data_IF_724049997281
#
_entry.id   IF_724049997281
#
_cell.length_a   1.000
_cell.length_b   1.000
_cell.length_c   1.000
_cell.angle_alpha   90.00
_cell.angle_beta   90.00
_cell.angle_gamma   90.00
#
_symmetry.space_group_name_H-M   'P 1'
#
loop_
_entity.id
_entity.type
_entity.pdbx_description
1 polymer ?
#
# COMPACT_ATOMS: atom_id res chain seq x y z
N UNK A 1 3.63 12.49 -26.94
CA UNK A 1 4.24 11.41 -26.19
C UNK A 1 5.19 12.42 -25.36
N UNK A 2 5.08 12.76 -23.58
CA UNK A 2 5.55 13.95 -23.08
C UNK A 2 6.70 13.02 -22.50
N UNK A 3 8.14 13.60 -22.69
CA UNK A 3 9.41 13.43 -22.69
C UNK A 3 9.64 14.21 -21.44
N UNK A 4 10.69 14.35 -20.61
CA UNK A 4 11.06 15.05 -19.55
C UNK A 4 12.74 14.55 -19.33
N UNK A 5 13.45 15.40 -19.02
CA UNK A 5 15.20 15.29 -18.14
C UNK A 5 14.68 15.76 -16.77
N UNK A 6 15.11 14.65 -15.89
CA UNK A 6 14.95 15.20 -14.22
C UNK A 6 16.68 14.94 -14.05
N UNK A 7 17.09 16.51 -13.45
CA UNK A 7 18.30 16.24 -13.01
C UNK A 7 18.47 16.51 -11.91
N UNK A 8 19.72 15.72 -10.91
CA UNK A 8 20.11 15.92 -9.68
C UNK A 8 21.37 15.76 -9.61
N UNK A 9 22.09 16.44 -8.50
CA UNK A 9 23.17 16.84 -8.09
C UNK A 9 23.79 15.37 -7.61
N UNK A 10 22.94 14.29 -7.26
CA UNK A 10 23.40 13.03 -7.24
C UNK A 10 21.85 12.50 -8.09
N UNK A 11 22.54 11.55 -9.00
CA UNK A 11 21.39 10.24 -9.40
C UNK A 11 21.53 8.82 -8.90
N UNK A 12 20.56 8.18 -7.86
CA UNK A 12 21.37 7.14 -7.03
C UNK A 12 20.42 5.99 -8.19
N UNK A 13 21.61 5.99 -8.74
CA UNK A 13 20.88 4.35 -9.91
C UNK A 13 20.47 3.20 -9.26
N UNK A 14 21.81 2.59 -8.05
CA UNK A 14 21.47 1.79 -7.19
C UNK A 14 21.64 2.33 -5.84
N UNK A 15 20.70 1.75 -4.74
CA UNK A 15 21.32 1.78 -3.52
C UNK A 15 21.92 0.13 -2.92
N UNK A 16 22.95 0.55 -2.59
CA UNK A 16 24.13 -1.12 -1.95
C UNK A 16 23.62 -1.25 -1.06
N UNK A 17 24.23 -1.61 0.22
CA UNK A 17 24.56 -1.86 1.38
C UNK A 17 25.51 -1.17 1.98
N UNK A 18 26.44 -0.67 0.89
CA UNK A 18 27.49 0.36 1.21
C UNK A 18 28.30 1.03 -0.40
N UNK A 19 29.22 1.52 -0.10
CA UNK A 19 29.33 2.65 -1.17
C UNK A 19 29.84 1.79 -2.50
N UNK A 20 30.75 0.52 -2.40
CA UNK A 20 30.98 -0.04 -3.43
C UNK A 20 30.14 -0.70 -4.57
N UNK A 21 29.12 -1.16 -3.51
CA UNK A 21 27.89 -1.78 -4.26
C UNK A 21 26.57 -0.61 -4.46
N UNK A 22 26.72 0.31 -4.38
CA UNK A 22 26.08 1.58 -4.90
C UNK A 22 26.14 1.95 -6.45
N UNK A 23 25.57 2.50 -7.22
CA UNK A 23 25.27 3.20 -8.41
C UNK A 23 25.13 4.61 -8.14
N UNK A 24 25.70 5.68 -8.25
CA UNK A 24 25.41 7.05 -8.09
C UNK A 24 26.23 8.15 -9.76
N UNK A 25 25.53 8.40 -10.03
CA UNK A 25 25.78 9.67 -10.92
C UNK A 25 25.63 11.19 -10.51
N UNK A 26 27.43 11.67 -10.01
CA UNK A 26 27.30 13.34 -10.11
C UNK A 26 26.55 14.17 -10.98
N UNK A 27 26.15 15.15 -10.55
CA UNK A 27 25.57 16.02 -11.86
C UNK A 27 25.14 15.20 -12.71
N UNK A 28 23.85 14.48 -12.49
CA UNK A 28 23.60 13.55 -13.33
C UNK A 28 21.82 13.92 -14.04
N UNK A 29 21.33 12.87 -15.14
CA UNK A 29 19.77 13.08 -15.13
C UNK A 29 19.73 11.93 -15.32
N UNK A 30 17.99 11.84 -15.35
CA UNK A 30 17.59 10.57 -15.95
C UNK A 30 16.46 11.12 -16.99
N UNK A 31 16.09 10.86 -18.15
CA UNK A 31 15.32 10.86 -19.73
C UNK A 31 14.33 9.91 -19.51
N UNK A 32 13.19 10.15 -19.76
CA UNK A 32 12.02 9.93 -19.82
C UNK A 32 11.06 9.97 -20.62
N UNK A 33 10.30 9.40 -21.49
CA UNK A 33 9.55 8.49 -22.55
C UNK A 33 8.25 8.24 -21.80
N UNK A 34 7.08 9.21 -21.71
CA UNK A 34 5.49 8.16 -21.67
C UNK A 34 5.49 6.98 -20.58
N UNK A 35 6.50 7.37 -19.52
CA UNK A 35 7.02 7.42 -18.16
C UNK A 35 7.89 5.96 -17.91
N UNK A 36 8.63 5.80 -19.08
CA UNK A 36 9.53 4.60 -19.43
C UNK A 36 10.90 5.62 -19.50
N UNK A 37 12.07 4.97 -18.66
CA UNK A 37 13.24 5.34 -18.50
C UNK A 37 13.83 5.17 -19.99
N UNK A 38 14.27 5.45 -20.14
CA UNK A 38 15.06 5.71 -21.45
C UNK A 38 16.56 5.68 -21.38
N UNK A 39 16.86 6.86 -20.69
CA UNK A 39 18.52 7.17 -20.41
C UNK A 39 18.64 7.51 -18.92
N UNK A 40 20.20 7.24 -18.65
CA UNK A 40 20.30 7.49 -16.93
C UNK A 40 21.74 8.20 -17.31
N UNK A 41 22.52 9.34 -17.19
CA UNK A 41 23.60 9.15 -17.46
C UNK A 41 24.31 10.92 -16.84
N UNK A 42 25.55 11.53 -17.57
CA UNK A 42 25.80 12.59 -17.29
C UNK A 42 24.79 13.53 -17.67
N UNK A 43 24.67 14.66 -16.82
CA UNK A 43 23.41 15.88 -17.08
C UNK A 43 23.84 16.40 -18.78
N UNK A 44 25.09 17.14 -18.72
CA UNK A 44 25.26 17.34 -19.05
C UNK A 44 25.31 17.12 -21.08
N UNK A 45 26.06 15.85 -21.07
CA UNK A 45 25.19 14.80 -22.51
C UNK A 45 24.00 14.98 -22.85
N UNK A 46 22.86 14.40 -21.69
CA UNK A 46 21.70 14.25 -21.66
C UNK A 46 20.73 16.07 -21.88
N UNK A 47 21.27 16.77 -21.42
CA UNK A 47 20.66 18.77 -22.29
C UNK A 47 21.04 18.25 -24.17
N UNK A 48 22.01 17.92 -24.05
CA UNK A 48 22.35 18.52 -25.41
C UNK A 48 21.71 17.43 -26.53
N UNK A 49 21.87 16.16 -25.79
CA UNK A 49 20.56 15.42 -26.48
C UNK A 49 19.44 15.44 -26.91
N UNK A 50 19.30 15.97 -25.43
CA UNK A 50 17.62 16.41 -25.42
C UNK A 50 17.29 18.24 -24.66
N UNK A 51 17.91 18.99 -25.87
CA UNK A 51 17.42 20.41 -25.79
C UNK A 51 16.52 20.97 -25.24
N UNK A 52 15.56 20.39 -25.57
CA UNK A 52 14.45 20.96 -25.92
C UNK A 52 13.16 20.70 -25.15
N UNK A 53 13.42 19.40 -24.09
CA UNK A 53 12.61 18.65 -23.63
C UNK A 53 12.51 19.39 -21.97
N UNK A 54 11.37 19.23 -21.56
CA UNK A 54 11.29 19.41 -20.08
C UNK A 54 12.27 18.97 -18.79
N UNK A 55 12.36 20.13 -18.33
CA UNK A 55 13.72 19.89 -17.23
C UNK A 55 12.88 19.96 -15.76
N UNK A 56 13.22 19.53 -15.07
CA UNK A 56 12.76 19.13 -13.59
C UNK A 56 13.92 18.88 -12.73
N UNK A 57 13.85 19.33 -11.59
CA UNK A 57 14.97 19.23 -10.49
C UNK A 57 15.99 19.94 -11.06
N UNK A 58 17.66 20.23 -10.32
CA UNK A 58 18.22 20.62 -10.32
C UNK A 58 19.73 20.37 -9.72
N UNK A 59 20.73 21.24 -9.69
CA UNK A 59 22.01 20.52 -8.82
C UNK A 59 21.70 21.27 -7.14
N UNK A 60 20.53 21.50 -7.00
CA UNK A 60 20.14 21.50 -5.35
C UNK A 60 19.23 19.80 -5.15
N UNK A 61 19.46 18.86 -6.05
CA UNK A 61 18.51 18.36 -5.44
C UNK A 61 19.45 16.74 -6.02
N UNK A 62 18.71 15.94 -5.50
CA UNK A 62 19.01 14.30 -5.47
C UNK A 62 17.82 13.62 -5.69
N UNK A 63 18.00 12.86 -7.12
CA UNK A 63 17.01 11.90 -7.83
C UNK A 63 17.43 10.32 -7.80
N UNK A 64 16.43 9.71 -6.90
CA UNK A 64 16.73 8.52 -6.11
C UNK A 64 15.28 7.60 -6.68
N UNK A 65 15.22 6.08 -6.66
CA UNK A 65 14.13 5.45 -7.21
C UNK A 65 13.18 5.66 -6.18
N UNK A 66 11.72 6.07 -6.63
CA UNK A 66 10.70 6.39 -5.51
C UNK A 66 10.78 4.84 -4.70
N UNK A 67 9.96 5.12 -2.93
CA UNK A 67 10.18 3.79 -2.27
C UNK A 67 9.17 2.74 -2.30
N UNK A 68 9.11 1.70 -2.27
CA UNK A 68 8.18 0.24 -2.01
C UNK A 68 7.68 0.19 -0.86
N UNK A 69 6.88 0.73 -0.44
CA UNK A 69 5.75 0.11 1.05
C UNK A 69 5.51 -1.31 0.37
N UNK A 70 6.43 -2.52 0.80
CA UNK A 70 6.45 -3.42 0.87
C UNK A 70 5.01 -3.91 1.62
N UNK A 71 4.65 -3.39 2.45
CA UNK A 71 3.26 -4.17 3.51
C UNK A 71 2.45 -2.93 4.43
N UNK A 72 1.41 -2.93 3.40
CA UNK A 72 0.50 -2.01 4.11
C UNK A 72 -0.85 -2.59 4.05
N UNK A 73 -1.50 -1.79 5.50
CA UNK A 73 -2.75 -2.18 5.82
C UNK A 73 -4.11 -0.87 5.29
N UNK A 74 -4.00 -0.16 4.59
CA UNK A 74 -4.70 0.99 4.01
C UNK A 74 -5.57 1.89 4.66
N UNK A 75 -4.68 2.24 6.00
CA UNK A 75 -5.29 3.17 6.58
C UNK A 75 -4.17 4.60 6.93
N UNK A 76 -4.61 5.87 6.29
CA UNK A 76 -4.11 6.95 6.29
C UNK A 76 -4.68 7.61 8.28
N UNK A 77 -5.30 6.93 8.98
CA UNK A 77 -5.17 7.76 10.03
C UNK A 77 -5.43 6.37 11.16
N UNK A 78 -4.52 6.86 12.06
CA UNK A 78 -4.44 6.17 13.48
C UNK A 78 -5.62 5.57 13.52
N UNK A 79 -5.41 3.95 14.26
CA UNK A 79 -6.31 3.33 14.53
C UNK A 79 -7.06 3.65 15.70
N UNK A 80 -6.49 4.82 16.98
CA UNK A 80 -7.25 5.91 17.69
C UNK A 80 -7.99 6.73 17.69
N UNK A 81 -7.64 7.28 16.23
CA UNK A 81 -8.87 8.25 15.88
C UNK A 81 -9.94 7.04 15.23
N UNK A 82 -9.54 6.01 14.78
CA UNK A 82 -10.79 4.91 14.63
C UNK A 82 -11.70 4.35 15.65
N UNK A 83 -11.08 5.13 16.89
CA UNK A 83 -11.94 4.25 18.09
C UNK A 83 -11.29 3.35 18.90
N UNK A 84 -10.37 2.87 18.20
CA UNK A 84 -9.33 1.55 18.58
C UNK A 84 -8.24 1.92 19.67
N UNK A 85 -8.48 1.74 21.06
CA UNK A 85 -6.94 2.21 22.21
C UNK A 85 -5.96 1.34 21.92
N UNK A 86 -4.86 1.96 22.11
CA UNK A 86 -3.52 0.93 21.71
C UNK A 86 -3.82 -0.19 23.11
N UNK A 87 -3.12 -1.51 22.60
CA UNK A 87 -3.10 -2.88 23.80
C UNK A 87 -2.51 -3.84 22.95
N UNK A 88 -2.38 -4.96 23.72
CA UNK A 88 -1.56 -6.28 23.13
C UNK A 88 -2.60 -6.63 21.92
N UNK A 89 -2.05 -7.08 20.81
CA UNK A 89 -2.40 -7.56 19.85
C UNK A 89 -3.42 -8.26 20.01
N UNK A 90 -3.86 -9.41 20.39
CA UNK A 90 -5.02 -10.26 20.19
C UNK A 90 -5.87 -9.14 21.02
N UNK A 91 -5.82 -8.60 21.81
CA UNK A 91 -6.89 -7.28 22.15
C UNK A 91 -7.08 -5.83 21.21
N UNK A 92 -6.18 -5.84 20.95
CA UNK A 92 -6.60 -4.60 19.79
C UNK A 92 -7.13 -5.58 18.45
N UNK A 93 -6.80 -6.85 18.17
CA UNK A 93 -7.49 -6.83 16.86
C UNK A 93 -9.10 -7.31 16.92
N UNK A 94 -9.45 -7.45 17.88
CA UNK A 94 -10.63 -8.09 18.38
C UNK A 94 -11.45 -6.85 18.46
N UNK A 95 -11.13 -5.61 19.37
CA UNK A 95 -11.41 -4.31 19.45
C UNK A 95 -11.09 -3.59 18.28
N UNK A 96 -10.49 -4.25 17.33
CA UNK A 96 -10.45 -3.30 15.51
C UNK A 96 -11.60 -3.76 15.02
N UNK A 97 -12.48 -4.43 15.72
CA UNK A 97 -13.54 -5.36 14.87
C UNK A 97 -14.89 -3.77 15.18
N UNK A 98 -14.84 -2.97 15.83
CA UNK A 98 -15.51 -1.81 16.68
C UNK A 98 -15.36 -0.66 16.24
N UNK A 99 -14.25 -0.55 15.20
CA UNK A 99 -13.70 0.72 14.62
C UNK A 99 -14.83 1.06 13.80
N UNK A 100 -14.77 2.75 13.90
CA UNK A 100 -16.18 3.67 13.00
C UNK A 100 -15.39 2.93 11.73
N UNK A 101 -16.63 2.88 11.11
CA UNK A 101 -16.47 2.65 9.09
C UNK A 101 -15.93 4.29 8.68
N UNK A 102 -15.58 3.44 7.39
CA UNK A 102 -15.01 4.37 6.57
C UNK A 102 -15.39 4.36 4.90
N UNK A 103 -15.02 5.86 4.61
CA UNK A 103 -15.10 5.00 3.06
C UNK A 103 -14.20 4.57 1.98
N UNK A 104 -13.65 3.72 1.46
CA UNK A 104 -12.99 2.85 0.95
C UNK A 104 -12.05 3.40 -0.04
N UNK A 105 -12.74 4.50 -0.68
CA UNK A 105 -12.56 5.30 -1.87
C UNK A 105 -11.74 6.67 -1.29
N UNK A 106 -11.96 7.30 0.19
CA UNK A 106 -11.13 8.21 0.50
C UNK A 106 -10.41 8.03 1.46
N UNK A 107 -10.81 6.36 2.50
CA UNK A 107 -9.48 6.49 3.30
C UNK A 107 -8.11 6.08 2.23
N UNK A 108 -8.37 5.44 1.29
CA UNK A 108 -7.16 5.29 0.19
C UNK A 108 -6.69 6.10 -0.01
N UNK A 109 -7.53 7.26 -0.72
CA UNK A 109 -6.62 8.18 -1.79
C UNK A 109 -5.96 9.31 -0.96
N UNK A 110 -6.44 9.33 0.68
CA UNK A 110 -5.59 10.22 1.75
C UNK A 110 -4.58 9.29 1.85
N UNK A 111 -4.37 7.92 1.94
CA UNK A 111 -3.29 7.33 2.54
C UNK A 111 -2.17 7.12 1.32
N UNK A 112 -2.97 7.14 0.23
CA UNK A 112 -1.89 7.39 -1.06
C UNK A 112 -1.29 8.92 -1.26
N UNK A 113 -1.93 10.11 -0.56
CA UNK A 113 -1.31 11.36 -0.41
C UNK A 113 -0.31 11.01 0.03
N UNK A 114 0.02 10.53 1.76
CA UNK A 114 0.81 10.60 2.47
C UNK A 114 1.89 9.94 2.31
N UNK A 115 1.48 8.59 1.46
CA UNK A 115 2.84 7.80 0.62
C UNK A 115 3.39 8.75 -0.02
N UNK A 116 2.67 9.49 -0.94
CA UNK A 116 3.45 10.04 -1.94
C UNK A 116 4.07 11.48 -1.28
N UNK A 117 3.60 11.91 -0.36
CA UNK A 117 4.64 13.31 0.31
C UNK A 117 5.52 12.50 0.75
N UNK A 118 5.90 11.40 1.09
CA UNK A 118 7.15 10.93 1.83
C UNK A 118 7.82 10.01 0.75
N UNK A 119 7.43 10.16 0.04
CA UNK A 119 8.36 9.63 -1.95
C UNK A 119 8.14 8.07 -1.97
N UNK A 120 7.06 7.52 -1.27
CA UNK A 120 6.78 6.29 -1.74
C UNK A 120 6.01 6.02 -3.27
N UNK A 121 6.45 5.55 -3.67
CA UNK A 121 5.70 5.25 -5.07
C UNK A 121 5.10 3.96 -5.52
N UNK A 122 5.29 3.05 -4.72
CA UNK A 122 4.66 1.91 -5.16
C UNK A 122 3.96 1.23 -3.31
N UNK A 123 3.01 0.65 -3.57
CA UNK A 123 2.01 -0.62 -2.79
C UNK A 123 2.41 -1.56 -2.20
N UNK A 124 2.53 -2.27 -1.72
CA UNK A 124 1.67 -3.79 -1.52
C UNK A 124 0.62 -3.50 -0.12
N UNK A 125 -0.71 -3.28 -1.11
CA UNK A 125 -2.07 -3.01 -0.36
C UNK A 125 -2.39 -4.43 0.12
N UNK A 126 -2.66 -4.69 1.86
CA UNK A 126 -3.27 -5.78 2.28
C UNK A 126 -4.26 -5.58 2.53
N UNK A 127 -5.58 -5.88 2.02
CA UNK A 127 -7.36 -5.73 1.96
C UNK A 127 -7.97 -6.67 3.53
N UNK A 128 -7.98 -5.87 4.38
CA UNK A 128 -8.89 -6.68 5.62
C UNK A 128 -10.07 -7.37 5.13
N UNK A 129 -10.70 -8.42 5.60
CA UNK A 129 -11.40 -9.56 5.49
C UNK A 129 -12.60 -8.69 5.95
N UNK A 130 -13.41 -8.11 4.58
CA UNK A 130 -14.95 -7.44 5.03
C UNK A 130 -15.74 -8.57 4.56
N UNK A 131 -17.28 -8.01 5.24
CA UNK A 131 -18.20 -9.36 4.75
C UNK A 131 -18.17 -9.65 3.62
N UNK A 132 -18.09 -10.88 2.78
CA UNK A 132 -18.17 -11.39 1.68
C UNK A 132 -19.12 -10.77 0.45
N UNK A 133 -20.56 -10.57 1.33
CA UNK A 133 -21.18 -9.46 0.19
C UNK A 133 -21.02 -8.28 -0.23
N UNK A 134 -20.47 -7.74 0.08
CA UNK A 134 -18.99 -6.03 0.21
C UNK A 134 -18.31 -6.46 -0.45
N UNK A 135 -17.11 -7.48 -0.36
CA UNK A 135 -15.96 -7.42 -1.18
C UNK A 135 -15.43 -7.48 -2.38
N UNK A 136 -16.23 -7.72 -3.13
CA UNK A 136 -15.74 -7.30 -4.75
C UNK A 136 -15.85 -5.39 -4.74
N UNK A 137 -17.00 -4.68 -4.32
CA UNK A 137 -17.21 -3.75 -4.41
C UNK A 137 -16.21 -2.89 -3.70
N UNK A 138 -15.76 -3.40 -2.47
CA UNK A 138 -14.59 -3.20 -1.82
C UNK A 138 -13.40 -2.75 -2.33
N UNK A 139 -12.97 -3.92 -3.34
CA UNK A 139 -12.16 -4.03 -4.54
C UNK A 139 -11.78 -3.41 -4.92
N UNK A 140 -12.87 -3.19 -5.76
CA UNK A 140 -12.89 -2.22 -6.87
C UNK A 140 -12.77 0.14 -6.23
N UNK A 141 -13.49 -0.09 -4.98
CA UNK A 141 -13.88 1.00 -4.88
C UNK A 141 -12.22 1.53 -4.13
N UNK A 142 -11.34 0.25 -3.46
CA UNK A 142 -9.86 0.79 -3.28
C UNK A 142 -8.84 0.82 -4.35
N UNK A 143 -9.09 -0.23 -5.23
CA UNK A 143 -8.46 -0.02 -6.40
C UNK A 143 -8.40 0.87 -7.42
N UNK A 144 -9.68 1.50 -7.69
CA UNK A 144 -10.34 2.70 -8.29
C UNK A 144 -9.46 3.94 -7.92
N UNK A 145 -9.17 3.79 -5.91
CA UNK A 145 -8.80 4.97 -5.24
C UNK A 145 -7.00 5.03 -5.79
N UNK A 146 -6.59 3.81 -5.86
CA UNK A 146 -5.31 4.16 -5.60
C UNK A 146 -4.93 4.48 -7.36
N UNK A 147 -5.93 3.89 -8.68
CA UNK A 147 -5.51 4.28 -9.98
C UNK A 147 -5.66 5.78 -10.14
N UNK A 148 -6.18 6.29 -9.49
CA UNK A 148 -6.95 8.31 -9.50
C UNK A 148 -5.18 8.45 -8.78
N UNK A 149 -4.64 8.40 -7.90
CA UNK A 149 -3.86 8.85 -7.73
C UNK A 149 -2.16 8.40 -8.22
N UNK A 150 -2.67 7.51 -9.11
CA UNK A 150 -0.94 7.13 -10.13
C UNK A 150 -0.23 6.38 -9.31
N UNK A 151 -1.11 5.79 -8.06
CA UNK A 151 0.14 4.82 -7.36
C UNK A 151 0.06 3.17 -8.01
N UNK A 152 1.23 3.04 -8.13
CA UNK A 152 1.52 1.23 -8.71
C UNK A 152 1.49 0.84 -7.16
N UNK A 153 0.62 -0.22 -7.69
CA UNK A 153 -0.29 -1.12 -6.12
C UNK A 153 -0.08 -2.33 -6.67
N UNK A 154 0.30 -3.48 -5.74
CA UNK A 154 -0.47 -4.86 -5.53
C UNK A 154 -1.56 -4.62 -4.49
N UNK A 155 -1.84 -5.69 -4.69
CA UNK A 155 -3.46 -5.94 -4.26
C UNK A 155 -3.64 -7.27 -3.46
N UNK A 156 -3.54 -7.38 -2.24
CA UNK A 156 -4.21 -9.00 -2.21
C UNK A 156 -5.03 -9.11 -0.86
N UNK A 157 -6.04 -9.99 -0.44
CA UNK A 157 -6.96 -10.26 0.32
C UNK A 157 -6.80 -10.80 1.47
N UNK A 158 -6.50 -10.24 2.62
CA UNK A 158 -6.59 -11.17 3.83
C UNK A 158 -7.57 -12.63 4.18
N UNK A 159 -7.11 -13.72 3.86
CA UNK A 159 -7.60 -14.79 4.59
C UNK A 159 -6.92 -15.28 5.74
N UNK A 160 -8.21 -15.93 5.82
CA UNK A 160 -8.10 -16.63 7.75
C UNK A 160 -9.16 -17.41 7.59
N UNK A 161 -9.48 -18.35 8.12
CA UNK A 161 -10.54 -20.17 8.14
C UNK A 161 -10.49 -20.79 9.13
N UNK A 162 -9.38 -20.67 9.73
CA UNK A 162 -9.51 -21.13 11.53
C UNK A 162 -8.67 -20.51 12.17
N UNK A 163 -9.19 -20.63 13.61
CA UNK A 163 -8.60 -19.51 15.14
C UNK A 163 -8.67 -17.98 14.80
N UNK A 164 -10.31 -17.62 14.09
CA UNK A 164 -10.41 -16.58 13.94
C UNK A 164 -10.71 -15.72 15.04
N UNK A 165 -11.05 -16.10 16.16
CA UNK A 165 -10.91 -15.17 17.21
C UNK A 165 -9.92 -15.61 18.46
N UNK A 166 -9.65 -16.62 18.69
CA UNK A 166 -8.98 -16.97 19.78
C UNK A 166 -7.64 -18.26 18.94
N UNK A 167 -6.48 -18.55 20.02
CA UNK A 167 -5.27 -19.54 19.66
C UNK A 167 -5.86 -20.99 19.68
N UNK A 168 -7.31 -21.32 19.10
CA UNK A 168 -8.19 -22.70 18.97
C UNK A 168 -9.36 -22.81 18.55
N UNK A 169 -9.92 -23.76 18.59
CA UNK A 169 -10.89 -24.51 17.30
C UNK A 169 -12.36 -22.92 17.55
N UNK A 170 -12.99 -22.60 16.46
CA UNK A 170 -13.76 -21.42 16.52
C UNK A 170 -14.92 -22.34 17.19
N UNK A 171 -15.56 -23.26 17.22
CA UNK A 171 -16.64 -24.15 17.48
C UNK A 171 -16.81 -24.32 19.18
N UNK A 172 -15.33 -24.94 19.00
CA UNK A 172 -15.26 -25.00 20.74
C UNK A 172 -14.96 -23.74 21.87
N UNK A 173 -14.50 -22.69 21.09
CA UNK A 173 -14.66 -21.83 21.87
C UNK A 173 -16.04 -21.01 21.77
N UNK A 174 -16.86 -20.98 20.58
CA UNK A 174 -18.14 -20.41 20.81
C UNK A 174 -19.30 -21.12 21.80
N UNK A 175 -19.08 -22.23 21.92
CA UNK A 175 -19.77 -23.43 23.08
C UNK A 175 -19.26 -22.97 24.17
N UNK A 176 -17.99 -22.13 24.67
CA UNK A 176 -17.91 -21.95 25.93
C UNK A 176 -18.37 -20.41 26.28
N UNK A 177 -19.24 -19.90 25.37
CA UNK A 177 -19.79 -18.53 25.34
C UNK A 177 -21.55 -18.63 26.19
N UNK A 178 -21.36 -16.99 26.78
CA UNK A 178 -23.12 -17.00 27.11
C UNK A 178 -23.46 -17.23 25.66
N UNK A 179 -25.02 -17.69 25.12
CA UNK A 179 -25.68 -18.04 23.99
C UNK A 179 -26.06 -16.42 23.22
N UNK A 180 -26.18 -15.67 23.58
CA UNK A 180 -26.28 -14.14 23.18
C UNK A 180 -24.97 -13.93 22.58
N UNK A 181 -23.74 -14.18 22.95
CA UNK A 181 -22.33 -13.59 22.50
C UNK A 181 -21.85 -14.62 21.37
N UNK A 182 -22.43 -16.08 21.99
CA UNK A 182 -21.81 -16.60 20.64
C UNK A 182 -22.72 -16.90 19.39
N UNK A 183 -24.34 -16.01 19.46
CA UNK A 183 -25.00 -15.86 18.72
C UNK A 183 -24.18 -15.18 17.35
N UNK A 184 -24.11 -13.87 18.21
CA UNK A 184 -23.59 -12.55 17.97
C UNK A 184 -21.98 -12.82 16.83
N UNK A 185 -21.44 -13.92 17.51
CA UNK A 185 -20.36 -13.77 17.10
C UNK A 185 -20.35 -14.54 16.02
N UNK A 186 -20.84 -15.71 16.20
CA UNK A 186 -21.08 -16.72 15.16
C UNK A 186 -21.77 -16.05 13.84
N UNK A 187 -22.79 -15.37 13.69
CA UNK A 187 -23.12 -14.40 12.73
C UNK A 187 -21.99 -13.63 11.79
N UNK A 188 -21.20 -12.59 12.75
CA UNK A 188 -20.19 -11.99 12.10
C UNK A 188 -18.82 -13.22 11.43
N UNK A 189 -18.81 -14.14 11.81
CA UNK A 189 -17.47 -14.81 11.61
C UNK A 189 -18.11 -15.73 9.95
N UNK A 190 -19.52 -15.93 10.22
CA UNK A 190 -20.11 -16.81 8.63
C UNK A 190 -19.99 -15.38 7.98
N UNK A 191 -20.24 -13.74 7.79
CA UNK A 191 -20.19 -12.86 7.03
C UNK A 191 -18.94 -12.93 6.87
N UNK A 192 -17.92 -12.69 7.17
CA UNK A 192 -16.31 -13.18 7.14
C UNK A 192 -15.74 -14.23 6.40
N UNK A 193 -16.98 -15.54 5.91
CA UNK A 193 -16.14 -16.97 6.09
C UNK A 193 -15.72 -16.73 4.61
N UNK A 194 -14.51 -16.79 4.49
CA UNK A 194 -14.30 -17.26 2.69
C UNK A 194 -13.67 -19.11 3.08
N UNK A 195 -14.34 -19.78 2.40
CA UNK A 195 -13.80 -20.99 2.15
C UNK A 195 -12.21 -20.70 1.19
N UNK A 196 -11.37 -21.93 1.71
CA UNK A 196 -10.33 -21.65 1.07
C UNK A 196 -10.37 -22.05 -1.13
N UNK A 197 -11.23 -22.67 -0.94
CA UNK A 197 -11.12 -23.10 -2.56
C UNK A 197 -11.94 -22.16 -3.14
N UNK A 198 -12.80 -21.15 -2.74
CA UNK A 198 -13.55 -19.79 -2.81
C UNK A 198 -12.18 -18.75 -3.16
N UNK A 199 -11.15 -18.48 -1.94
CA UNK A 199 -10.31 -17.61 -1.97
C UNK A 199 -9.08 -18.22 -3.32
N UNK A 200 -8.60 -18.89 -3.11
CA UNK A 200 -8.00 -19.56 -4.51
C UNK A 200 -8.33 -19.62 -6.15
N UNK A 201 -9.79 -19.12 -6.18
CA UNK A 201 -10.50 -19.17 -7.71
C UNK A 201 -10.67 -17.23 -7.89
N UNK A 202 -10.30 -16.63 -6.83
CA UNK A 202 -10.39 -15.21 -6.94
C UNK A 202 -9.79 -14.25 -8.10
#
# INVERSE_FOLDING_TARGET
MASSLIRGKYVICRAGNDADSSTIITDGAVFQRDGLIEEVGDYRTLKAAHPNDEEIGSSNDIVFPGLVNAHHHGRGVTTFQMGTCDDSLERWLVTGWARRPWDHYLMTVYTAMQMIESGTTTVMYNHSLTPIATLEEDQDTVLRGFADTGMRTAFSISFREQNRVVYGDDQTFLSGLPSDLADNLRSYLSAVALPTKDYFSL
#
